data_IF_356540832176
#
_entry.id   IF_356540832176
#
_cell.length_a   1.000
_cell.length_b   1.000
_cell.length_c   1.000
_cell.angle_alpha   90.00
_cell.angle_beta   90.00
_cell.angle_gamma   90.00
#
_symmetry.space_group_name_H-M   'P 1'
#
loop_
_entity.id
_entity.type
_entity.pdbx_description
1 polymer ?
#
# COMPACT_ATOMS: atom_id res chain seq x y z
N UNK A 1 -16.67 14.37 4.39
CA UNK A 1 -16.37 14.35 4.76
C UNK A 1 -16.98 13.96 6.46
N UNK A 2 -17.74 14.21 6.52
CA UNK A 2 -18.66 13.92 7.87
C UNK A 2 -18.79 12.22 8.03
N UNK A 3 -19.23 11.83 6.51
CA UNK A 3 -19.75 10.83 6.42
C UNK A 3 -18.85 9.05 6.82
N UNK A 4 -17.35 9.89 6.80
CA UNK A 4 -16.59 8.79 7.09
C UNK A 4 -16.21 8.74 9.01
N UNK A 5 -16.81 9.16 9.31
CA UNK A 5 -16.67 9.20 11.06
C UNK A 5 -17.40 8.40 11.28
N UNK A 6 -16.99 7.17 12.12
CA UNK A 6 -18.24 6.14 12.90
C UNK A 6 -19.62 6.96 13.39
N UNK A 7 -20.36 6.03 12.20
CA UNK A 7 -22.07 7.17 12.87
C UNK A 7 -22.61 5.60 12.77
N UNK A 8 -24.04 5.82 13.22
CA UNK A 8 -25.16 5.06 13.21
C UNK A 8 -26.32 5.98 11.99
N UNK A 9 -26.00 7.19 12.59
CA UNK A 9 -27.17 8.27 12.24
C UNK A 9 -26.41 9.34 11.47
N UNK A 10 -26.86 9.74 10.50
CA UNK A 10 -26.17 11.40 9.91
C UNK A 10 -27.46 12.14 9.44
N UNK A 11 -27.50 13.51 10.04
CA UNK A 11 -28.33 14.64 9.66
C UNK A 11 -28.00 15.84 9.01
N UNK A 12 -28.24 16.40 8.13
CA UNK A 12 -28.33 17.69 7.48
C UNK A 12 -29.26 18.63 8.27
N UNK A 13 -28.13 19.25 9.39
CA UNK A 13 -29.11 20.61 10.37
C UNK A 13 -29.65 21.67 9.49
N UNK A 14 -30.95 22.15 9.52
CA UNK A 14 -31.14 23.43 9.16
C UNK A 14 -30.59 24.64 9.28
N UNK A 15 -29.69 24.69 8.50
CA UNK A 15 -28.82 25.89 9.01
C UNK A 15 -27.84 26.06 7.76
N UNK A 16 -27.24 27.88 7.33
CA UNK A 16 -26.87 28.08 6.83
C UNK A 16 -25.39 28.20 5.76
N UNK A 17 -24.67 26.85 7.18
CA UNK A 17 -23.68 26.59 6.27
C UNK A 17 -23.69 24.98 6.38
N UNK A 18 -25.26 24.56 6.05
CA UNK A 18 -25.27 23.32 6.05
C UNK A 18 -24.74 22.07 6.72
N UNK A 19 -24.47 22.71 8.12
CA UNK A 19 -23.76 22.06 9.04
C UNK A 19 -24.40 20.28 9.39
N UNK A 20 -23.46 19.46 9.70
CA UNK A 20 -23.87 17.62 9.56
C UNK A 20 -23.70 17.56 11.18
N UNK A 21 -24.38 16.58 11.93
CA UNK A 21 -24.39 15.85 12.74
C UNK A 21 -24.24 14.52 12.34
N UNK A 22 -23.71 14.03 13.59
CA UNK A 22 -23.12 12.75 13.90
C UNK A 22 -23.55 12.18 14.78
N UNK A 23 -24.77 10.91 14.66
CA UNK A 23 -25.01 10.53 16.48
C UNK A 23 -25.66 11.69 16.84
N UNK A 24 -26.22 12.99 16.65
CA UNK A 24 -26.92 14.21 17.43
C UNK A 24 -25.30 14.77 17.27
N UNK A 25 -24.35 14.61 17.20
CA UNK A 25 -22.98 15.83 17.87
C UNK A 25 -23.00 16.23 16.01
N UNK A 26 -22.29 17.69 16.72
CA UNK A 26 -21.80 18.66 15.34
C UNK A 26 -20.43 18.03 14.95
N UNK A 27 -20.53 17.42 13.46
CA UNK A 27 -18.93 17.08 13.14
C UNK A 27 -18.13 18.32 12.42
N UNK A 28 -18.52 19.35 13.06
CA UNK A 28 -17.42 20.29 12.86
C UNK A 28 -16.37 20.50 13.25
N UNK A 29 -15.36 21.26 12.58
CA UNK A 29 -14.13 21.26 12.74
C UNK A 29 -13.69 19.83 13.94
N UNK A 30 -12.03 19.67 13.99
CA UNK A 30 -11.23 18.96 14.32
C UNK A 30 -11.55 18.65 15.76
N UNK A 31 -11.77 19.34 16.72
CA UNK A 31 -12.41 18.84 17.89
C UNK A 31 -13.42 18.13 18.51
N UNK A 32 -14.47 18.34 17.62
CA UNK A 32 -15.62 17.87 18.03
C UNK A 32 -15.45 16.42 17.12
N UNK A 33 -14.93 16.56 16.08
CA UNK A 33 -14.63 14.93 14.99
C UNK A 33 -13.78 14.29 16.01
N UNK A 34 -12.81 14.58 17.15
CA UNK A 34 -12.53 13.75 17.85
C UNK A 34 -13.07 13.50 18.67
N UNK A 35 -13.99 14.02 19.08
CA UNK A 35 -15.03 14.03 20.74
C UNK A 35 -15.84 12.34 20.00
N UNK A 36 -16.61 12.54 18.82
CA UNK A 36 -17.14 11.80 17.87
C UNK A 36 -16.40 10.09 18.05
N UNK A 37 -14.84 10.28 17.40
CA UNK A 37 -14.28 9.28 16.96
C UNK A 37 -14.01 8.60 18.41
N UNK A 38 -13.82 9.28 19.52
CA UNK A 38 -12.88 8.92 20.59
C UNK A 38 -14.30 8.12 21.03
N UNK A 39 -15.44 8.61 21.50
CA UNK A 39 -17.13 8.09 21.96
C UNK A 39 -17.25 6.79 21.08
N UNK A 40 -17.11 6.65 19.92
CA UNK A 40 -17.15 5.61 19.26
C UNK A 40 -16.14 4.83 19.82
N UNK A 41 -14.67 4.60 19.70
CA UNK A 41 -13.87 3.85 19.59
C UNK A 41 -14.26 3.38 21.03
N UNK A 42 -14.26 4.31 22.53
CA UNK A 42 -14.46 4.05 23.64
C UNK A 42 -15.34 2.46 23.97
N UNK A 43 -17.12 2.22 23.19
CA UNK A 43 -18.01 1.62 23.39
C UNK A 43 -16.96 0.29 22.82
N UNK A 44 -15.96 0.20 21.95
CA UNK A 44 -15.23 -1.21 21.58
C UNK A 44 -13.72 -1.28 22.46
N UNK A 45 -13.98 -0.42 23.81
CA UNK A 45 -12.89 -0.81 24.64
C UNK A 45 -11.46 -0.39 24.16
N UNK A 46 -11.47 0.49 23.18
CA UNK A 46 -10.38 1.20 22.03
C UNK A 46 -10.10 2.40 22.34
N UNK A 47 -8.86 3.12 22.06
CA UNK A 47 -8.47 4.20 22.15
C UNK A 47 -7.98 4.66 20.99
N UNK A 48 -8.52 5.89 20.32
CA UNK A 48 -8.74 6.46 19.00
C UNK A 48 -8.29 8.03 19.13
N UNK A 49 -7.95 8.47 18.38
CA UNK A 49 -7.61 10.03 18.32
C UNK A 49 -7.39 10.67 17.39
N UNK A 50 -7.65 12.01 17.03
CA UNK A 50 -7.96 12.66 15.71
C UNK A 50 -6.05 13.73 15.80
N UNK A 51 -5.34 13.88 14.80
CA UNK A 51 -4.61 14.92 14.37
C UNK A 51 -4.49 15.30 13.38
N UNK A 52 -4.11 16.98 13.29
CA UNK A 52 -3.67 17.92 11.72
C UNK A 52 -2.53 16.77 11.15
N UNK A 53 -2.40 16.64 9.88
CA UNK A 53 -0.79 16.04 8.97
C UNK A 53 -0.12 17.13 9.52
N UNK A 54 -0.56 18.46 9.64
CA UNK A 54 0.66 19.85 9.71
C UNK A 54 0.79 19.35 11.02
N UNK A 55 0.49 19.31 12.32
CA UNK A 55 0.54 19.12 13.79
C UNK A 55 1.80 17.70 14.05
N UNK A 56 0.88 16.88 13.28
CA UNK A 56 1.86 15.46 13.22
C UNK A 56 3.01 15.34 12.99
N UNK A 57 3.53 16.97 11.62
CA UNK A 57 5.21 16.52 10.94
C UNK A 57 5.98 17.41 12.26
N UNK A 58 5.29 17.95 13.05
CA UNK A 58 6.05 18.95 14.05
C UNK A 58 6.58 18.25 15.34
N UNK A 59 5.91 17.12 15.32
CA UNK A 59 6.26 16.33 16.47
C UNK A 59 7.50 15.61 16.49
N UNK A 60 8.05 15.86 17.90
CA UNK A 60 9.53 14.76 18.04
C UNK A 60 9.04 13.30 18.06
N UNK A 61 10.34 12.63 18.09
CA UNK A 61 10.07 11.16 18.01
C UNK A 61 9.52 10.06 18.97
N UNK A 62 9.40 10.93 20.35
CA UNK A 62 9.38 10.47 21.41
C UNK A 62 7.61 10.82 21.81
N UNK A 63 7.14 12.01 21.03
CA UNK A 63 5.39 12.49 21.01
C UNK A 63 4.88 11.65 20.25
N UNK A 64 5.73 11.59 19.14
CA UNK A 64 5.28 10.80 18.04
C UNK A 64 5.00 8.99 18.07
N UNK A 65 5.71 8.47 19.05
CA UNK A 65 5.74 7.17 19.66
C UNK A 65 4.93 7.24 20.72
N UNK A 66 4.68 8.14 21.03
CA UNK A 66 3.65 8.00 22.38
C UNK A 66 2.44 8.39 22.08
N UNK A 67 1.75 8.85 21.15
CA UNK A 67 0.63 9.14 20.58
C UNK A 67 0.09 7.83 19.93
N UNK A 68 1.04 6.97 19.11
CA UNK A 68 0.41 5.36 19.06
C UNK A 68 0.85 4.39 19.64
N UNK A 69 1.12 4.46 21.16
CA UNK A 69 1.31 3.75 22.34
C UNK A 69 0.01 3.71 23.38
N UNK A 70 -0.68 5.07 23.08
CA UNK A 70 -1.64 5.56 23.93
C UNK A 70 -3.01 5.03 22.97
N UNK A 71 -2.90 4.72 22.05
CA UNK A 71 -4.15 4.63 20.86
C UNK A 71 -4.17 3.67 19.80
N UNK A 72 -5.24 2.69 19.51
CA UNK A 72 -4.91 2.03 18.94
C UNK A 72 -5.57 2.46 17.58
N UNK A 73 -6.20 3.53 17.05
CA UNK A 73 -5.79 4.29 15.93
C UNK A 73 -5.98 5.58 16.24
N UNK A 74 -5.19 6.29 15.23
CA UNK A 74 -4.81 7.77 15.06
C UNK A 74 -5.31 8.35 13.56
N UNK A 75 -6.48 8.66 13.68
CA UNK A 75 -6.82 9.72 12.67
C UNK A 75 -6.05 10.78 11.74
N UNK A 76 -5.31 10.53 10.73
CA UNK A 76 -4.64 12.11 10.69
C UNK A 76 -5.20 12.47 9.04
N UNK A 77 -5.93 13.93 9.76
CA UNK A 77 -6.45 14.88 8.45
C UNK A 77 -5.25 15.57 7.45
N UNK A 78 -6.04 15.69 6.28
CA UNK A 78 -5.06 16.34 5.71
C UNK A 78 -5.62 17.50 4.16
N UNK A 79 -6.07 18.54 4.44
CA UNK A 79 -6.67 19.16 3.53
C UNK A 79 -6.17 20.00 2.13
N UNK A 80 -4.73 20.14 2.30
CA UNK A 80 -4.33 21.08 0.80
C UNK A 80 -4.51 21.09 0.18
N UNK A 81 -5.15 20.38 -0.91
CA UNK A 81 -6.27 19.91 -2.29
C UNK A 81 -7.20 20.97 -1.84
N UNK A 82 -8.76 20.73 -1.42
CA UNK A 82 -9.46 21.65 -0.63
C UNK A 82 -9.08 23.25 -0.70
N UNK A 83 -7.90 23.48 0.64
CA UNK A 83 -7.88 24.86 0.66
C UNK A 83 -7.20 25.35 -0.35
N UNK A 84 -7.09 25.29 -1.33
CA UNK A 84 -6.22 25.58 -2.57
C UNK A 84 -6.91 25.98 -3.76
N UNK A 85 -7.87 25.09 -3.91
CA UNK A 85 -8.93 24.62 -5.02
C UNK A 85 -10.00 25.56 -5.23
N UNK A 86 -10.44 25.74 -3.35
CA UNK A 86 -12.43 26.42 -3.20
C UNK A 86 -11.93 27.77 -3.83
N UNK A 87 -10.63 28.21 -3.46
CA UNK A 87 -10.38 29.53 -3.62
C UNK A 87 -10.24 30.59 -4.81
N UNK A 88 -10.75 31.24 -5.42
CA UNK A 88 -10.87 31.88 -6.89
C UNK A 88 -9.61 32.32 -6.70
N UNK A 89 -8.30 32.54 -5.79
CA UNK A 89 -7.42 32.95 -6.16
C UNK A 89 -6.56 32.13 -6.43
N UNK A 90 -6.80 31.30 -5.83
CA UNK A 90 -5.85 30.15 -6.12
C UNK A 90 -5.96 28.31 -6.48
N UNK A 91 -7.31 28.31 -6.95
CA UNK A 91 -7.70 27.02 -7.79
C UNK A 91 -6.81 26.92 -8.82
N UNK A 92 -6.27 27.81 -9.84
CA UNK A 92 -5.42 27.43 -10.47
C UNK A 92 -4.20 26.43 -10.21
N UNK A 93 -3.65 26.57 -8.96
CA UNK A 93 -2.60 25.99 -8.64
C UNK A 93 -2.95 24.29 -8.20
N UNK A 94 -3.95 24.21 -8.46
CA UNK A 94 -4.30 22.67 -7.40
C UNK A 94 -3.37 21.56 -7.87
N UNK A 95 -3.08 21.73 -9.49
CA UNK A 95 -2.20 20.32 -9.82
C UNK A 95 -0.59 20.43 -8.68
N UNK A 96 0.20 21.72 -8.76
CA UNK A 96 0.98 22.09 -7.27
C UNK A 96 0.82 21.69 -6.35
N UNK A 97 -0.77 21.46 -5.75
CA UNK A 97 -1.34 21.52 -4.23
C UNK A 97 -1.65 20.04 -4.50
N UNK A 98 -1.42 19.06 -5.51
CA UNK A 98 -1.67 17.79 -5.73
C UNK A 98 -0.30 16.92 -5.62
N UNK A 99 0.83 17.58 -6.25
CA UNK A 99 1.94 16.80 -5.78
C UNK A 99 2.52 17.30 -4.97
N UNK A 100 2.01 18.62 -3.85
CA UNK A 100 2.44 18.93 -2.49
C UNK A 100 1.82 18.12 -1.48
N UNK A 101 0.62 17.72 -1.60
CA UNK A 101 -0.25 17.02 -1.14
C UNK A 101 0.65 15.13 -1.04
N UNK A 102 0.77 14.74 -2.10
CA UNK A 102 1.29 13.54 -2.19
C UNK A 102 3.05 13.05 -1.48
N UNK A 103 3.56 14.50 -1.59
CA UNK A 103 4.93 14.81 -0.92
C UNK A 103 4.63 14.85 0.56
N UNK A 104 3.77 15.32 1.42
CA UNK A 104 3.00 15.57 2.64
C UNK A 104 2.90 14.05 3.02
N UNK A 105 1.99 13.27 1.99
CA UNK A 105 1.56 12.27 2.52
C UNK A 105 2.43 10.97 2.64
N UNK A 106 3.97 10.89 1.36
CA UNK A 106 4.68 10.42 1.95
C UNK A 106 5.79 10.81 2.81
N UNK A 107 5.75 12.10 3.68
CA UNK A 107 6.42 12.66 4.56
C UNK A 107 5.80 11.93 6.22
N UNK A 108 4.49 11.93 5.83
CA UNK A 108 3.64 11.20 6.77
C UNK A 108 3.89 10.06 7.15
N UNK A 109 3.55 9.39 6.18
CA UNK A 109 3.87 7.77 5.84
C UNK A 109 5.71 7.65 6.58
N UNK A 110 6.51 8.09 6.23
CA UNK A 110 7.84 8.20 6.52
C UNK A 110 7.98 8.24 8.04
N UNK A 111 7.77 9.53 8.53
CA UNK A 111 7.05 9.42 10.11
C UNK A 111 6.78 8.40 10.82
N UNK A 112 5.27 8.08 10.69
CA UNK A 112 4.33 7.35 11.44
C UNK A 112 4.87 5.66 11.13
N UNK A 113 5.66 5.64 10.00
CA UNK A 113 6.54 4.00 9.83
C UNK A 113 7.53 4.15 11.06
N UNK A 114 7.99 5.24 11.07
CA UNK A 114 9.37 5.61 11.91
C UNK A 114 9.08 5.46 13.52
N UNK A 115 7.39 5.63 13.64
CA UNK A 115 7.14 5.96 15.12
C UNK A 115 6.48 4.33 15.65
N UNK A 116 6.67 3.47 14.74
CA UNK A 116 5.99 2.33 14.86
C UNK A 116 4.82 1.93 13.77
N UNK A 117 4.28 2.82 13.68
CA UNK A 117 2.90 2.33 12.80
C UNK A 117 3.19 1.47 11.35
N UNK A 118 2.56 0.13 12.07
CA UNK A 118 2.75 -0.96 10.80
C UNK A 118 1.64 -0.93 9.56
N UNK A 119 0.52 -0.34 10.33
CA UNK A 119 -0.95 -0.58 9.51
C UNK A 119 -1.53 0.62 8.40
N UNK A 120 -1.45 1.09 7.46
CA UNK A 120 -1.95 2.60 7.34
C UNK A 120 -3.08 2.39 6.26
N UNK A 121 -3.78 3.18 6.36
CA UNK A 121 -5.05 3.39 5.36
C UNK A 121 -5.26 4.90 5.27
N UNK A 122 -5.05 5.00 3.41
CA UNK A 122 -4.85 6.24 3.15
C UNK A 122 -6.32 6.27 1.94
N UNK A 123 -7.20 7.72 2.25
CA UNK A 123 -8.23 7.66 1.78
C UNK A 123 -8.70 9.12 1.34
N UNK A 124 -9.83 9.64 0.78
CA UNK A 124 -10.52 10.56 1.30
C UNK A 124 -11.85 11.14 1.03
N UNK A 125 -12.85 11.72 1.29
CA UNK A 125 -14.29 12.03 1.09
C UNK A 125 -14.69 12.23 0.31
N UNK A 126 -14.09 12.54 -0.84
CA UNK A 126 -14.40 12.76 -2.28
C UNK A 126 -12.97 13.22 -3.26
N UNK A 127 -13.01 12.92 -4.62
CA UNK A 127 -12.40 13.53 -5.76
C UNK A 127 -13.11 15.18 -5.59
N UNK A 128 -12.10 15.29 -7.02
CA UNK A 128 -12.87 16.14 -7.51
C UNK A 128 -12.66 16.74 -8.85
N UNK A 129 -13.10 17.70 -9.90
CA UNK A 129 -13.35 17.92 -11.05
C UNK A 129 -12.02 19.48 -11.32
N UNK A 130 -11.00 19.59 -11.98
CA UNK A 130 -10.53 20.56 -12.57
C UNK A 130 -10.66 20.88 -14.15
N UNK A 131 -11.16 21.85 -14.68
CA UNK A 131 -11.01 22.38 -15.85
C UNK A 131 -9.54 24.08 -16.10
N UNK A 132 -8.98 23.59 -16.41
CA UNK A 132 -7.47 24.06 -16.95
C UNK A 132 -8.47 25.51 -18.11
N UNK A 133 -9.19 25.34 -18.83
CA UNK A 133 -9.92 26.51 -19.87
C UNK A 133 -10.94 27.15 -19.05
N UNK A 134 -10.75 28.36 -19.31
CA UNK A 134 -12.48 29.13 -18.92
C UNK A 134 -13.06 28.16 -19.73
N UNK A 135 -14.64 28.26 -18.25
CA UNK A 135 -15.54 27.70 -18.84
C UNK A 135 -16.70 28.13 -19.74
N UNK A 136 -16.99 27.77 -20.77
CA UNK A 136 -18.00 28.38 -21.60
C UNK A 136 -19.49 28.11 -21.02
N UNK A 137 -20.48 28.96 -21.70
CA UNK A 137 -21.66 28.95 -21.08
C UNK A 137 -21.93 27.74 -20.94
N UNK A 138 -22.40 26.80 -21.59
CA UNK A 138 -22.63 25.16 -21.98
C UNK A 138 -22.07 24.18 -20.76
N UNK A 139 -21.17 25.04 -20.41
CA UNK A 139 -20.51 24.05 -18.83
C UNK A 139 -21.22 24.15 -17.56
N UNK A 140 -21.83 25.41 -17.53
CA UNK A 140 -22.85 25.58 -16.12
C UNK A 140 -24.25 25.19 -16.48
N UNK A 141 -25.00 24.50 -15.71
CA UNK A 141 -26.18 24.23 -15.53
C UNK A 141 -27.09 25.50 -16.15
N UNK A 142 -28.17 25.50 -16.74
CA UNK A 142 -28.91 26.42 -16.70
C UNK A 142 -30.22 26.42 -16.07
N UNK A 143 -30.15 25.20 -15.21
CA UNK A 143 -31.22 25.01 -14.54
C UNK A 143 -31.57 26.01 -13.44
N UNK A 144 -32.78 26.77 -13.11
CA UNK A 144 -33.20 27.63 -12.05
C UNK A 144 -33.46 26.82 -10.64
N UNK A 145 -32.79 27.39 -9.84
CA UNK A 145 -32.84 26.71 -8.28
C UNK A 145 -34.14 27.24 -7.41
N UNK A 146 -34.77 26.40 -7.61
CA UNK A 146 -36.45 26.91 -7.09
C UNK A 146 -36.87 25.87 -5.46
N UNK A 147 -36.95 26.66 -4.63
CA UNK A 147 -37.66 25.87 -3.80
C UNK A 147 -38.40 27.00 -2.41
N UNK A 148 -39.06 26.31 -1.68
CA UNK A 148 -40.14 26.95 -0.32
C UNK A 148 -38.92 27.86 0.45
N UNK A 149 -37.77 27.05 0.68
CA UNK A 149 -36.46 27.55 1.28
C UNK A 149 -35.41 26.98 0.46
N UNK A 150 -34.52 27.80 0.17
CA UNK A 150 -32.49 27.02 -0.22
C UNK A 150 -32.16 27.65 1.07
N UNK A 151 -31.30 26.65 1.60
CA UNK A 151 -30.44 27.06 2.61
C UNK A 151 -28.91 26.79 2.30
N UNK A 152 -28.46 26.43 1.59
CA UNK A 152 -26.91 26.11 1.13
C UNK A 152 -26.85 25.89 -1.03
N UNK A 153 -26.22 27.14 -1.45
CA UNK A 153 -26.22 26.78 -2.55
C UNK A 153 -24.35 26.93 -2.94
N UNK A 154 -24.36 25.56 -3.58
CA UNK A 154 -22.46 25.37 -3.83
C UNK A 154 -22.62 25.22 -5.75
N UNK A 155 -21.63 25.39 -5.99
CA UNK A 155 -21.21 24.60 -7.32
C UNK A 155 -21.68 23.65 -7.99
N UNK A 156 -21.69 22.82 -6.75
CA UNK A 156 -22.04 21.15 -7.30
C UNK A 156 -23.09 20.50 -6.31
N UNK A 157 -23.72 21.44 -5.59
CA UNK A 157 -25.31 21.24 -5.35
C UNK A 157 -25.44 22.52 -4.35
N UNK A 158 -27.23 22.05 -4.19
CA UNK A 158 -28.06 22.73 -3.37
C UNK A 158 -28.57 22.00 -2.15
N UNK A 159 -28.92 22.41 -0.89
CA UNK A 159 -29.62 21.79 0.11
C UNK A 159 -30.76 23.13 0.44
N UNK A 160 -32.07 22.38 0.94
CA UNK A 160 -32.88 22.88 0.92
C UNK A 160 -34.07 22.18 1.46
N UNK A 161 -35.84 22.80 1.34
CA UNK A 161 -36.79 22.50 1.75
C UNK A 161 -37.61 22.94 0.40
N UNK A 162 -38.95 21.67 -0.03
CA UNK A 162 -39.63 21.64 -0.99
C UNK A 162 -38.72 22.18 -2.32
N UNK A 163 -37.51 21.80 -2.87
CA UNK A 163 -36.59 21.98 -3.95
C UNK A 163 -37.52 22.06 -4.92
N UNK A 164 -37.77 22.57 -6.10
CA UNK A 164 -38.86 22.47 -7.23
C UNK A 164 -37.70 21.18 -8.30
N UNK A 165 -38.38 20.21 -9.51
CA UNK A 165 -38.00 19.62 -9.53
C UNK A 165 -37.36 20.55 -10.80
N UNK A 166 -36.22 20.16 -11.26
CA UNK A 166 -35.59 21.31 -12.92
C UNK A 166 -34.93 19.97 -13.96
N UNK A 167 -35.26 20.21 -15.03
CA UNK A 167 -34.36 19.09 -15.98
C UNK A 167 -33.03 18.95 -15.99
N UNK A 168 -32.00 20.04 -15.43
CA UNK A 168 -30.61 19.87 -15.14
C UNK A 168 -30.28 19.63 -13.86
N UNK A 169 -30.65 18.90 -12.72
CA UNK A 169 -30.47 19.16 -11.40
C UNK A 169 -31.38 17.21 -10.92
N UNK A 170 -30.37 16.57 -10.54
CA UNK A 170 -31.23 15.17 -9.88
C UNK A 170 -31.54 16.10 -8.57
N UNK A 171 -32.69 15.49 -8.06
CA UNK A 171 -33.38 16.20 -6.65
C UNK A 171 -32.99 14.23 -6.14
N UNK A 172 -32.99 14.54 -4.42
CA UNK A 172 -32.86 13.52 -3.63
C UNK A 172 -33.33 13.73 -2.36
N UNK A 173 -34.28 13.11 -1.78
CA UNK A 173 -34.78 13.48 -0.05
C UNK A 173 -33.30 12.89 0.40
N UNK A 174 -33.24 13.51 1.71
CA UNK A 174 -32.42 12.98 2.38
C UNK A 174 -32.53 11.68 3.07
N UNK A 175 -33.39 10.81 3.50
CA UNK A 175 -33.87 9.35 3.24
C UNK A 175 -33.22 8.62 1.99
N UNK A 176 -33.36 9.11 0.84
CA UNK A 176 -32.63 8.26 -0.48
C UNK A 176 -30.75 8.33 -0.54
N UNK A 177 -30.26 9.45 0.29
CA UNK A 177 -28.80 9.33 0.68
C UNK A 177 -28.28 8.63 2.06
N UNK A 178 -29.33 8.20 2.66
CA UNK A 178 -29.37 7.34 3.94
C UNK A 178 -28.88 8.52 5.26
N UNK A 179 -29.64 9.76 5.01
CA UNK A 179 -29.83 10.71 5.76
C UNK A 179 -31.02 11.05 7.05
N UNK A 180 -30.50 11.36 8.04
CA UNK A 180 -32.16 11.75 8.88
C UNK A 180 -32.29 13.25 7.94
N UNK A 181 -33.91 13.46 8.65
CA UNK A 181 -34.43 15.06 8.42
C UNK A 181 -34.99 14.84 7.20
N UNK A 182 -36.02 15.91 6.83
CA UNK A 182 -36.77 16.43 5.59
C UNK A 182 -36.08 17.78 4.78
N UNK A 183 -34.36 17.77 4.62
CA UNK A 183 -34.20 18.38 3.87
C UNK A 183 -33.87 17.79 2.50
N UNK A 184 -33.74 18.65 1.07
CA UNK A 184 -33.59 17.65 0.14
C UNK A 184 -32.15 17.99 -0.37
N UNK A 185 -31.56 17.52 -1.57
CA UNK A 185 -30.69 17.67 -1.65
C UNK A 185 -30.49 17.59 -3.56
N UNK A 186 -29.90 18.72 -4.19
CA UNK A 186 -30.28 18.47 -5.70
C UNK A 186 -28.43 18.98 -6.14
N UNK A 187 -28.56 17.94 -7.09
CA UNK A 187 -26.83 17.95 -7.68
C UNK A 187 -27.05 18.10 -9.21
N UNK A 188 -25.97 18.79 -9.80
CA UNK A 188 -26.04 19.40 -11.18
C UNK A 188 -25.85 17.94 -11.71
N UNK A 189 -26.87 17.61 -12.64
CA UNK A 189 -26.36 16.57 -14.01
C UNK A 189 -24.88 16.53 -14.74
N UNK A 190 -24.18 15.28 -14.88
CA UNK A 190 -22.95 15.65 -15.82
C UNK A 190 -22.19 15.89 -14.70
N UNK A 191 -20.94 16.70 -15.33
CA UNK A 191 -19.93 17.49 -15.36
C UNK A 191 -20.41 19.00 -14.38
N UNK A 192 -21.55 19.43 -14.89
CA UNK A 192 -22.05 20.69 -15.29
C UNK A 192 -21.56 21.16 -13.33
N UNK A 193 -21.97 22.79 -13.53
CA UNK A 193 -22.26 23.60 -12.55
C UNK A 193 -23.06 24.49 -12.01
N UNK A 194 -23.30 24.74 -10.95
CA UNK A 194 -24.47 26.13 -10.67
C UNK A 194 -23.24 27.49 -10.85
N UNK A 195 -23.71 28.61 -11.33
CA UNK A 195 -22.87 29.82 -10.97
C UNK A 195 -23.17 30.35 -9.91
N UNK A 196 -22.18 30.53 -8.97
CA UNK A 196 -22.58 31.27 -7.68
C UNK A 196 -21.26 32.72 -7.72
N UNK A 197 -21.52 33.98 -7.51
CA UNK A 197 -21.35 34.63 -7.60
C UNK A 197 -20.12 35.00 -6.61
N UNK A 198 -18.85 35.21 -7.03
CA UNK A 198 -17.68 35.00 -6.44
C UNK A 198 -16.67 33.95 -6.20
N UNK A 199 -17.10 33.17 -6.85
CA UNK A 199 -15.97 32.05 -6.57
C UNK A 199 -15.81 31.67 -7.88
N UNK A 200 -14.99 30.67 -7.61
CA UNK A 200 -13.96 30.11 -8.66
C UNK A 200 -14.84 28.62 -9.28
N UNK A 201 -14.83 28.59 -10.63
CA UNK A 201 -15.28 27.83 -11.52
C UNK A 201 -14.40 26.76 -11.81
N UNK A 202 -13.11 26.57 -11.79
CA UNK A 202 -12.39 25.79 -12.74
C UNK A 202 -12.35 24.55 -11.64
N UNK A 203 -12.10 25.01 -10.08
CA UNK A 203 -12.46 23.33 -9.40
C UNK A 203 -13.31 23.32 -8.58
N UNK A 204 -13.90 22.15 -8.91
CA UNK A 204 -15.29 22.08 -8.12
C UNK A 204 -15.41 20.46 -7.65
N UNK A 205 -16.08 20.04 -6.50
CA UNK A 205 -16.23 18.97 -5.66
C UNK A 205 -17.88 19.01 -5.05
N UNK A 206 -18.26 17.85 -4.53
CA UNK A 206 -19.72 17.65 -3.88
C UNK A 206 -20.78 17.62 -4.89
N UNK A 207 -20.70 16.82 -6.16
CA UNK A 207 -21.49 16.13 -7.09
C UNK A 207 -21.70 15.06 -7.01
N UNK A 208 -22.09 14.22 -7.75
CA UNK A 208 -22.26 12.67 -7.99
C UNK A 208 -21.43 12.31 -9.36
N UNK A 209 -20.26 12.91 -9.81
CA UNK A 209 -19.73 11.92 -10.55
C UNK A 209 -18.51 11.17 -9.95
N UNK A 210 -18.11 10.10 -11.12
CA UNK A 210 -18.00 8.89 -10.62
C UNK A 210 -16.04 9.56 -9.98
N UNK A 211 -15.94 10.58 -11.15
CA UNK A 211 -14.51 11.10 -10.09
C UNK A 211 -14.50 11.96 -9.05
N UNK A 212 -15.88 12.22 -8.58
CA UNK A 212 -15.94 12.61 -6.66
C UNK A 212 -16.11 11.59 -6.09
N UNK A 213 -17.16 10.49 -6.79
CA UNK A 213 -17.23 9.55 -5.68
C UNK A 213 -16.75 8.00 -5.53
N UNK A 214 -15.93 7.69 -6.73
CA UNK A 214 -15.12 6.67 -6.73
C UNK A 214 -13.66 7.13 -5.78
N UNK A 215 -13.76 6.54 -4.89
CA UNK A 215 -12.41 6.66 -4.23
C UNK A 215 -11.54 5.52 -3.71
N UNK A 216 -10.22 5.66 -3.89
CA UNK A 216 -9.23 4.44 -3.85
C UNK A 216 -9.09 4.41 -1.86
N UNK A 217 -9.21 3.25 -2.02
CA UNK A 217 -8.37 2.79 -0.38
C UNK A 217 -7.40 2.29 -0.44
N UNK A 218 -6.17 3.14 -0.04
CA UNK A 218 -4.83 2.69 0.06
C UNK A 218 -4.19 1.98 1.11
N UNK A 219 -3.89 0.95 1.07
CA UNK A 219 -3.48 -0.29 2.37
C UNK A 219 -1.77 0.07 1.94
N UNK A 220 -1.41 0.44 3.06
CA UNK A 220 0.02 0.65 3.33
C UNK A 220 0.13 -0.49 4.37
N UNK A 221 1.30 -2.00 4.37
CA UNK A 221 1.81 -2.31 5.44
C UNK A 221 2.98 -2.30 5.24
N UNK A 222 3.60 -1.27 6.62
CA UNK A 222 5.44 -2.06 6.79
C UNK A 222 5.11 -3.15 7.37
N UNK A 223 5.80 -4.26 6.73
CA UNK A 223 6.16 -5.74 7.54
C UNK A 223 7.18 -4.64 7.78
N UNK A 224 7.76 -5.28 9.45
CA UNK A 224 8.59 -5.37 10.32
C UNK A 224 9.94 -5.98 9.08
N UNK A 225 10.60 -5.35 8.84
CA UNK A 225 12.14 -6.34 8.61
C UNK A 225 12.71 -6.84 9.66
N UNK A 226 12.00 -8.36 9.66
CA UNK A 226 12.55 -9.20 10.88
C UNK A 226 10.99 -9.78 11.50
N UNK A 227 10.57 -10.57 10.26
CA UNK A 227 9.66 -12.01 11.01
C UNK A 227 9.19 -12.77 9.70
N UNK A 228 9.63 -12.18 8.70
CA UNK A 228 9.63 -13.63 7.16
C UNK A 228 11.03 -13.74 6.74
N UNK A 229 11.80 -14.33 7.12
CA UNK A 229 13.23 -14.91 6.46
C UNK A 229 13.49 -15.92 5.62
N UNK A 230 14.22 -16.27 4.83
CA UNK A 230 14.23 -17.53 3.82
C UNK A 230 15.53 -18.11 4.95
N UNK A 231 15.14 -19.56 4.70
CA UNK A 231 16.08 -20.45 6.15
C UNK A 231 17.88 -20.02 4.52
N UNK A 232 18.66 -20.14 5.74
CA UNK A 232 20.13 -20.22 5.10
C UNK A 232 20.34 -21.33 5.16
N UNK A 233 21.63 -21.71 3.69
CA UNK A 233 21.75 -23.12 3.54
C UNK A 233 23.76 -22.74 3.25
N UNK A 234 23.94 -23.68 3.97
CA UNK A 234 25.46 -23.80 4.36
C UNK A 234 26.24 -25.00 3.45
N UNK A 235 27.18 -25.19 2.49
CA UNK A 235 27.70 -25.97 2.24
C UNK A 235 28.73 -26.50 3.05
N UNK A 236 28.56 -27.81 3.54
CA UNK A 236 29.58 -28.52 4.69
C UNK A 236 30.44 -29.09 3.49
N UNK A 237 31.51 -28.56 3.55
CA UNK A 237 33.11 -29.64 2.77
C UNK A 237 33.61 -30.56 3.18
N UNK A 238 33.74 -31.36 2.85
CA UNK A 238 34.76 -32.53 3.33
C UNK A 238 36.37 -32.05 3.10
N UNK A 239 37.43 -32.42 4.17
CA UNK A 239 38.03 -31.98 4.40
C UNK A 239 38.96 -32.22 3.39
N UNK A 240 38.64 -32.32 1.96
CA UNK A 240 39.59 -31.67 0.41
C UNK A 240 38.39 -30.93 -0.23
N UNK A 241 39.06 -30.02 -0.73
CA UNK A 241 38.41 -29.43 -1.84
C UNK A 241 38.86 -30.18 -3.20
N UNK A 242 38.83 -31.17 -3.07
CA UNK A 242 39.47 -32.01 -4.79
C UNK A 242 38.57 -32.91 -5.09
N UNK A 243 38.09 -32.90 -6.50
CA UNK A 243 37.12 -34.16 -6.80
C UNK A 243 38.34 -34.89 -7.65
N UNK A 244 38.20 -36.31 -7.22
CA UNK A 244 38.89 -37.17 -7.67
C UNK A 244 38.58 -37.96 -8.26
N UNK A 245 36.90 -38.87 -7.91
CA UNK A 245 36.40 -39.56 -8.62
C UNK A 245 35.00 -38.69 -10.07
N UNK A 246 34.80 -39.64 -10.42
CA UNK A 246 33.53 -39.34 -11.21
C UNK A 246 31.97 -38.87 -10.83
N UNK A 247 32.12 -38.62 -9.68
CA UNK A 247 31.65 -37.99 -8.25
C UNK A 247 31.57 -37.16 -7.33
N UNK A 248 30.81 -36.43 -7.00
CA UNK A 248 31.43 -35.52 -5.89
C UNK A 248 29.60 -35.57 -4.81
N UNK A 249 29.89 -36.37 -3.40
CA UNK A 249 29.31 -36.10 -2.47
C UNK A 249 29.15 -34.63 -1.43
N UNK A 250 28.12 -33.98 -1.51
CA UNK A 250 27.88 -32.67 -0.86
C UNK A 250 27.16 -32.97 0.27
N UNK A 251 27.26 -32.37 1.39
CA UNK A 251 26.31 -31.92 2.39
C UNK A 251 26.41 -30.46 2.66
N UNK A 252 24.71 -30.36 2.22
CA UNK A 252 23.96 -28.98 2.95
C UNK A 252 23.29 -29.02 4.27
N UNK A 253 23.33 -27.92 4.79
CA UNK A 253 22.98 -27.86 5.81
C UNK A 253 21.77 -26.48 6.08
N UNK A 254 20.58 -26.86 6.86
CA UNK A 254 20.09 -25.57 6.47
C UNK A 254 20.06 -25.31 8.01
N UNK A 255 20.20 -23.68 8.12
CA UNK A 255 20.57 -23.18 9.77
C UNK A 255 19.62 -23.06 10.83
N UNK A 256 18.33 -22.55 10.35
CA UNK A 256 17.83 -22.52 10.99
C UNK A 256 15.83 -23.66 10.50
N UNK A 257 15.43 -24.22 11.80
CA UNK A 257 14.41 -25.22 11.19
C UNK A 257 13.14 -23.48 10.43
N UNK A 258 12.17 -24.26 9.34
CA UNK A 258 11.08 -23.83 8.65
C UNK A 258 10.21 -23.37 10.28
N UNK A 259 9.78 -21.81 10.32
CA UNK A 259 8.49 -21.96 10.98
C UNK A 259 7.58 -20.69 10.40
N UNK A 260 6.79 -20.35 10.73
CA UNK A 260 5.77 -19.39 10.34
C UNK A 260 6.19 -17.85 10.01
N UNK A 261 7.18 -17.84 10.42
CA UNK A 261 8.50 -16.61 10.46
C UNK A 261 10.00 -17.13 9.44
N UNK A 262 10.30 -18.24 9.30
CA UNK A 262 11.29 -18.66 8.68
C UNK A 262 11.13 -19.37 7.21
N UNK A 263 10.86 -19.34 5.94
CA UNK A 263 10.02 -19.54 4.92
C UNK A 263 11.64 -20.34 4.15
N UNK A 264 10.74 -21.63 4.06
CA UNK A 264 11.48 -22.67 3.01
C UNK A 264 12.11 -21.56 1.63
N UNK A 265 13.67 -22.81 1.19
CA UNK A 265 14.26 -22.23 0.13
C UNK A 265 14.39 -23.60 -1.12
N UNK A 266 14.33 -23.07 -1.83
CA UNK A 266 14.75 -24.01 -3.42
C UNK A 266 15.86 -23.41 -4.09
N UNK A 267 16.42 -24.50 -4.17
CA UNK A 267 17.86 -24.43 -4.49
C UNK A 267 18.40 -25.07 -5.70
N UNK A 268 18.27 -24.77 -6.89
CA UNK A 268 18.92 -25.53 -7.87
C UNK A 268 20.55 -26.05 -7.79
N UNK A 269 21.06 -26.78 -7.53
CA UNK A 269 22.73 -26.96 -7.26
C UNK A 269 23.07 -27.50 -8.52
N UNK A 270 24.27 -27.61 -8.72
CA UNK A 270 25.13 -28.16 -10.35
C UNK A 270 27.20 -27.73 -9.84
N UNK A 271 27.66 -28.49 -10.85
CA UNK A 271 29.25 -27.92 -10.90
C UNK A 271 29.16 -27.49 -12.40
N UNK A 272 29.67 -26.46 -12.19
CA UNK A 272 30.00 -25.54 -13.49
C UNK A 272 31.26 -25.31 -13.50
N UNK A 273 32.24 -25.20 -14.59
CA UNK A 273 33.18 -24.66 -14.96
C UNK A 273 33.26 -22.99 -14.63
N UNK A 274 34.53 -22.45 -14.85
CA UNK A 274 34.81 -21.48 -14.55
C UNK A 274 34.00 -20.20 -15.97
N UNK A 275 34.23 -20.95 -17.09
CA UNK A 275 33.00 -20.20 -18.20
C UNK A 275 31.76 -20.43 -17.65
N UNK A 276 31.26 -20.95 -16.95
CA UNK A 276 29.29 -20.76 -16.62
C UNK A 276 28.84 -22.17 -17.45
N UNK A 277 29.76 -23.51 -18.14
CA UNK A 277 29.08 -24.46 -18.30
C UNK A 277 29.31 -25.66 -17.57
N UNK A 278 28.11 -26.22 -17.48
CA UNK A 278 27.79 -27.56 -16.49
C UNK A 278 27.93 -28.52 -17.12
N UNK A 279 29.12 -29.39 -15.48
CA UNK A 279 29.48 -30.60 -15.95
C UNK A 279 29.45 -31.70 -14.52
N UNK A 280 28.33 -31.79 -14.23
CA UNK A 280 27.52 -32.63 -13.73
C UNK A 280 25.98 -32.78 -13.93
N UNK A 281 25.55 -33.42 -13.19
CA UNK A 281 24.08 -33.43 -13.03
C UNK A 281 23.63 -32.19 -12.29
N UNK A 282 22.41 -32.17 -12.18
CA UNK A 282 21.44 -30.67 -11.22
C UNK A 282 20.88 -31.37 -10.41
N UNK A 283 20.47 -31.11 -9.48
CA UNK A 283 19.57 -31.34 -8.19
C UNK A 283 18.28 -30.11 -7.53
N UNK A 284 17.50 -30.22 -7.41
CA UNK A 284 16.45 -29.10 -6.87
C UNK A 284 16.07 -29.89 -5.57
N UNK A 285 17.02 -28.75 -4.56
CA UNK A 285 16.90 -29.08 -3.47
C UNK A 285 16.11 -28.56 -2.33
N UNK A 286 14.81 -28.99 -1.87
CA UNK A 286 14.35 -28.03 -0.77
C UNK A 286 14.52 -28.22 0.40
N UNK A 287 14.88 -27.23 1.11
CA UNK A 287 14.81 -26.25 2.50
C UNK A 287 13.53 -26.06 2.84
N UNK A 288 13.28 -26.77 3.61
CA UNK A 288 11.63 -27.24 4.15
C UNK A 288 11.31 -27.60 5.57
N UNK A 289 12.98 -28.23 6.50
CA UNK A 289 12.62 -28.95 7.64
C UNK A 289 12.07 -28.08 8.57
N UNK A 290 10.93 -28.38 9.71
CA UNK A 290 10.80 -27.74 11.04
C UNK A 290 11.41 -28.16 11.68
N UNK A 291 12.84 -29.24 11.79
CA UNK A 291 12.79 -29.27 13.04
C UNK A 291 14.28 -28.91 13.54
N UNK A 292 14.18 -29.02 14.71
CA UNK A 292 14.73 -28.25 15.88
C UNK A 292 16.41 -28.70 15.75
N UNK A 293 16.06 -30.31 15.39
CA UNK A 293 17.35 -31.18 15.25
C UNK A 293 18.73 -30.62 14.34
N UNK A 294 19.73 -30.15 14.46
CA UNK A 294 20.60 -30.06 13.35
C UNK A 294 20.80 -31.11 12.15
N UNK A 295 20.70 -32.55 12.76
CA UNK A 295 21.26 -33.59 12.13
C UNK A 295 19.94 -33.72 10.94
N UNK A 296 18.81 -33.84 11.41
CA UNK A 296 17.52 -33.52 10.47
C UNK A 296 18.07 -33.10 9.39
N UNK A 297 18.57 -31.36 9.45
CA UNK A 297 18.58 -30.07 8.59
C UNK A 297 19.88 -30.59 7.60
N UNK A 298 20.64 -32.12 7.33
CA UNK A 298 21.36 -32.39 6.64
C UNK A 298 21.31 -32.70 5.22
N UNK A 299 21.14 -32.10 4.34
CA UNK A 299 20.75 -32.86 2.79
C UNK A 299 22.26 -33.37 1.81
N UNK A 300 22.34 -34.76 2.07
CA UNK A 300 23.83 -35.52 1.25
C UNK A 300 22.97 -35.72 0.22
N UNK A 301 23.59 -35.10 -1.09
CA UNK A 301 23.82 -35.41 -2.47
C UNK A 301 24.90 -35.30 -2.79
N UNK A 302 24.63 -36.18 -4.52
CA UNK A 302 25.92 -36.98 -5.14
C UNK A 302 25.40 -36.49 -6.29
N UNK A 303 26.10 -35.75 -6.74
CA UNK A 303 26.68 -35.08 -7.76
C UNK A 303 27.45 -36.13 -9.00
N UNK A 304 26.89 -36.53 -9.60
CA UNK A 304 27.53 -37.08 -11.28
C UNK A 304 28.42 -36.61 -12.34
N UNK A 305 29.92 -36.12 -12.11
CA UNK A 305 29.95 -35.52 -13.58
C UNK A 305 29.52 -36.42 -14.73
N UNK A 306 29.67 -35.24 -15.58
CA UNK A 306 29.54 -35.37 -17.52
C UNK A 306 31.02 -35.88 -17.91
N UNK A 307 30.71 -36.42 -18.58
CA UNK A 307 31.69 -36.68 -19.95
C UNK A 307 32.56 -35.71 -20.32
N UNK A 308 31.92 -34.56 -20.01
CA UNK A 308 32.79 -32.91 -19.94
C UNK A 308 33.79 -32.97 -19.05
N UNK A 309 33.46 -33.61 -17.65
CA UNK A 309 34.57 -33.01 -16.53
C UNK A 309 35.62 -33.86 -16.88
N UNK A 310 35.98 -35.06 -18.08
CA UNK A 310 37.12 -35.22 -18.43
C UNK A 310 38.81 -34.15 -19.04
N UNK A 311 37.86 -33.35 -19.74
CA UNK A 311 38.75 -32.53 -20.51
C UNK A 311 39.35 -31.25 -19.49
N UNK A 312 39.21 -31.06 -18.66
CA UNK A 312 39.14 -29.82 -17.31
C UNK A 312 39.78 -30.37 -15.93
N UNK A 313 40.66 -31.24 -16.55
CA UNK A 313 41.75 -31.89 -15.18
C UNK A 313 42.39 -31.03 -14.73
N UNK A 314 43.37 -30.85 -13.40
CA UNK A 314 43.64 -29.83 -12.90
C UNK A 314 43.06 -28.50 -12.95
N UNK A 315 42.07 -28.40 -13.59
CA UNK A 315 41.45 -26.79 -13.27
C UNK A 315 40.24 -26.89 -11.93
N UNK A 316 40.24 -25.22 -11.90
CA UNK A 316 38.97 -25.31 -10.66
C UNK A 316 37.40 -24.95 -11.49
N UNK A 317 36.90 -25.34 -9.92
CA UNK A 317 35.09 -25.40 -10.87
C UNK A 317 34.54 -25.33 -9.45
N UNK A 318 33.28 -24.75 -9.71
CA UNK A 318 32.16 -24.25 -8.86
C UNK A 318 31.36 -25.15 -8.48
N UNK A 319 30.98 -25.89 -7.83
CA UNK A 319 29.55 -25.86 -6.95
C UNK A 319 28.71 -25.11 -6.81
N UNK A 320 27.85 -24.77 -7.85
CA UNK A 320 26.83 -23.01 -7.77
C UNK A 320 25.25 -23.83 -6.74
N UNK A 321 24.73 -23.15 -6.21
CA UNK A 321 23.24 -22.75 -5.64
C UNK A 321 23.02 -22.01 -6.41
N UNK A 322 21.71 -22.07 -6.90
CA UNK A 322 21.21 -20.86 -7.71
C UNK A 322 19.59 -20.89 -7.14
N UNK A 323 18.97 -19.96 -7.31
CA UNK A 323 17.34 -19.06 -6.62
C UNK A 323 16.75 -18.87 -7.82
N UNK A 324 15.61 -19.18 -7.81
CA UNK A 324 14.79 -18.81 -9.11
C UNK A 324 14.17 -17.85 -8.91
N UNK A 325 14.54 -16.60 -9.51
CA UNK A 325 13.83 -15.21 -9.21
C UNK A 325 12.30 -15.74 -9.72
N UNK A 326 11.13 -14.74 -8.42
CA UNK A 326 9.99 -14.88 -8.21
C UNK A 326 9.92 -14.96 -9.57
N UNK A 327 8.75 -15.42 -10.37
CA UNK A 327 7.74 -15.19 -11.60
C UNK A 327 8.56 -14.88 -12.76
N UNK A 328 9.69 -15.81 -12.74
CA UNK A 328 10.34 -15.79 -13.70
C UNK A 328 11.18 -17.27 -14.46
N UNK A 329 11.80 -16.97 -15.53
CA UNK A 329 12.82 -18.22 -15.82
C UNK A 329 14.15 -17.79 -15.44
N UNK A 330 14.04 -16.91 -14.97
CA UNK A 330 15.70 -16.78 -14.51
C UNK A 330 15.98 -16.84 -13.15
N UNK A 331 17.01 -17.28 -13.21
CA UNK A 331 17.97 -18.06 -11.98
C UNK A 331 18.86 -17.09 -11.36
N UNK A 332 19.23 -17.05 -10.37
CA UNK A 332 20.35 -15.73 -9.52
C UNK A 332 20.99 -16.85 -8.51
N UNK A 333 22.26 -16.80 -8.55
CA UNK A 333 23.48 -17.07 -7.81
C UNK A 333 23.58 -16.85 -6.24
N UNK A 334 22.69 -17.87 -5.63
CA UNK A 334 22.78 -17.81 -4.31
C UNK A 334 23.88 -17.86 -3.70
N UNK A 335 24.73 -18.85 -3.70
CA UNK A 335 26.20 -19.46 -3.35
C UNK A 335 26.92 -20.16 -3.93
N UNK A 336 28.42 -20.08 -4.04
CA UNK A 336 29.58 -20.58 -5.06
C UNK A 336 30.66 -21.02 -4.12
N UNK A 337 31.18 -22.41 -4.61
CA UNK A 337 31.79 -23.29 -3.91
C UNK A 337 33.28 -23.42 -4.80
N UNK A 338 34.32 -23.23 -4.69
CA UNK A 338 35.62 -23.67 -5.76
C UNK A 338 35.88 -25.24 -4.90
N UNK A 339 36.06 -25.75 -5.97
CA UNK A 339 36.80 -27.56 -5.75
C UNK A 339 37.52 -27.49 -7.16
N UNK A 340 38.79 -28.10 -6.95
CA UNK A 340 39.91 -28.72 -8.54
C UNK A 340 39.52 -29.94 -8.57
N UNK A 341 39.14 -30.57 -9.93
CA UNK A 341 38.95 -31.64 -10.62
C UNK A 341 40.62 -31.99 -10.73
N UNK A 342 41.03 -33.24 -9.96
CA UNK A 342 42.27 -34.20 -9.95
C UNK A 342 41.78 -35.59 -10.25
N UNK A 343 41.55 -36.02 -11.41
CA UNK A 343 41.07 -37.53 -11.48
C UNK A 343 42.23 -37.87 -12.12
N UNK A 344 43.01 -39.42 -11.47
CA UNK A 344 43.31 -39.97 -12.14
C UNK A 344 43.29 -41.06 -13.52
N UNK A 345 43.39 -40.35 -14.31
CA UNK A 345 43.05 -41.40 -15.39
C UNK A 345 43.84 -43.49 -15.83
N UNK A 346 43.29 -43.93 -14.85
CA UNK A 346 43.57 -45.49 -15.09
C UNK A 346 43.39 -45.27 -16.65
N UNK A 347 44.39 -45.76 -17.89
CA UNK A 347 44.65 -46.18 -18.62
C UNK A 347 44.45 -47.29 -18.32
N UNK A 348 43.27 -48.16 -18.39
CA UNK A 348 43.20 -49.77 -18.57
C UNK A 348 44.07 -50.20 -19.74
N UNK A 349 44.60 -50.74 -19.65
CA UNK A 349 45.12 -51.63 -20.73
C UNK A 349 44.74 -51.92 -22.65
N UNK A 350 45.58 -51.73 -22.92
CA UNK A 350 45.55 -52.59 -24.48
C UNK A 350 46.99 -53.50 -24.20
N UNK A 351 46.84 -54.54 -24.46
CA UNK A 351 47.47 -55.74 -24.96
C UNK A 351 47.23 -56.13 -26.75
#
# INVERSE_FOLDING_TARGET
MSALLPHENLEIIDHPQAMVNVDGYSSQGTENRRKIIEKAFEKREKKATVIQGKDLLTLNRDDSRSLFREHDVVYVYHNKIDNIGDKLVTEEQVFEAVEDACSDLIRLIKKLTGANASNLLITADHGFIYQHRVLADSDFSHAEVNGDKVIKENRRFVIGQDLKESEGLRKFKAKDMGLLGELEIQIPKSINRLRIKGSGSRFVHGGATLQEIIIPVVKVNKKRRGDLSTVEVEVIRNSTSTITSGQLAVTFYQQEPVTDKVQPRILKAGIYTQTGELISDFHDLSFDSPSENPREREYKVRFILTSNANTINNQEVFLRLEEQLTDTSHFKEYKSVPYTIRRSFTSDFDF
#
